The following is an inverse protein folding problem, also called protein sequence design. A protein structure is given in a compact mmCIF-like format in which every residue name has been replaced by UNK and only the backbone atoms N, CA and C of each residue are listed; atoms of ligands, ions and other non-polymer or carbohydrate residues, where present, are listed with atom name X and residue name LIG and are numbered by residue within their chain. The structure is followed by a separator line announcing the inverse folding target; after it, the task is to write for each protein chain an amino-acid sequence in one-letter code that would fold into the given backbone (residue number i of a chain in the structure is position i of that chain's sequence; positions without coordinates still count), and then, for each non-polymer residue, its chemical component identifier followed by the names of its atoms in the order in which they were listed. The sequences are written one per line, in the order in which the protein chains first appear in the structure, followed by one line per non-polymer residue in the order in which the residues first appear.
data_IF_985216950527
#
_entry.id   IF_985216950527
#
_cell.length_a   1.000
_cell.length_b   1.000
_cell.length_c   1.000
_cell.angle_alpha   90.00
_cell.angle_beta   90.00
_cell.angle_gamma   90.00
#
_symmetry.space_group_name_H-M   'P 1'
#
loop_
_entity.id
_entity.type
_entity.pdbx_description
1 polymer ?
#
# COMPACT_ATOMS: atom_id res chain seq x y z
N UNK A 1 -19.73 -15.06 -0.73
CA UNK A 1 -17.61 -15.06 -0.51
C UNK A 1 -17.41 -14.13 0.44
N UNK A 2 -16.60 -14.34 0.61
CA UNK A 2 -15.99 -13.38 1.13
C UNK A 2 -16.06 -12.16 0.28
N UNK A 3 -16.12 -10.81 0.85
CA UNK A 3 -15.88 -9.43 0.15
C UNK A 3 -14.47 -8.83 0.03
N UNK A 4 -13.92 -8.75 -1.51
CA UNK A 4 -12.53 -8.32 -1.06
C UNK A 4 -12.08 -7.02 -0.91
N UNK A 5 -11.15 -7.13 -0.04
CA UNK A 5 -11.04 -5.87 1.00
C UNK A 5 -9.80 -5.10 0.02
N UNK A 6 -9.95 -4.04 0.06
CA UNK A 6 -8.97 -2.96 -0.16
C UNK A 6 -8.38 -2.15 0.07
N UNK A 7 -6.50 -2.20 0.26
CA UNK A 7 -5.94 -2.22 1.57
C UNK A 7 -4.53 -0.72 0.54
N UNK A 8 -5.21 0.52 0.90
CA UNK A 8 -4.01 1.38 0.42
C UNK A 8 -3.18 1.35 1.28
N UNK A 9 -1.66 1.43 1.43
CA UNK A 9 -0.69 1.42 1.58
C UNK A 9 -0.19 2.68 1.36
N UNK A 10 -0.44 3.71 2.21
CA UNK A 10 0.55 4.89 2.35
C UNK A 10 1.05 5.80 3.62
N UNK A 11 2.08 6.46 2.87
CA UNK A 11 2.87 7.27 3.89
C UNK A 11 3.44 8.80 2.91
N UNK A 12 3.57 9.30 3.09
CA UNK A 12 3.99 11.06 2.43
C UNK A 12 5.30 10.92 2.41
N UNK A 13 6.18 9.99 3.74
CA UNK A 13 7.65 10.25 3.50
C UNK A 13 7.92 8.91 2.34
N UNK A 14 9.14 9.56 1.82
CA UNK A 14 9.81 8.17 1.23
C UNK A 14 11.04 7.63 2.12
N UNK A 15 11.29 6.23 1.81
CA UNK A 15 12.04 5.07 2.41
C UNK A 15 11.71 4.51 3.64
N UNK A 16 9.75 4.59 3.81
CA UNK A 16 9.35 3.87 5.12
C UNK A 16 8.72 2.75 4.62
N UNK A 17 9.25 1.98 3.64
CA UNK A 17 8.82 0.89 3.26
C UNK A 17 7.61 0.67 3.22
N UNK A 18 6.87 1.32 1.86
CA UNK A 18 5.26 1.49 1.61
C UNK A 18 5.59 -0.29 0.34
N UNK A 19 6.20 0.05 -0.36
CA UNK A 19 5.98 -0.75 -1.61
C UNK A 19 6.97 -1.98 -0.94
N UNK A 20 7.80 -2.15 -0.01
CA UNK A 20 8.38 -3.42 0.48
C UNK A 20 6.99 -4.02 1.35
N UNK A 21 5.94 -3.09 2.13
CA UNK A 21 4.86 -3.63 2.94
C UNK A 21 4.11 -4.60 1.93
N UNK A 22 3.52 -3.65 1.22
CA UNK A 22 2.46 -4.06 -0.35
C UNK A 22 3.01 -5.41 -0.60
N UNK A 23 4.51 -5.81 -0.93
CA UNK A 23 5.26 -6.97 -1.88
C UNK A 23 5.22 -7.78 -0.42
N UNK A 24 5.50 -7.64 0.83
CA UNK A 24 5.73 -8.62 1.89
C UNK A 24 3.99 -8.95 2.48
N UNK A 25 2.94 -8.15 2.01
CA UNK A 25 1.57 -8.06 2.50
C UNK A 25 1.17 -9.34 1.64
N UNK A 26 1.01 -8.84 0.16
CA UNK A 26 0.83 -9.45 -0.76
C UNK A 26 1.50 -11.27 -0.82
N UNK A 27 2.91 -11.18 -0.69
CA UNK A 27 3.34 -12.47 -0.46
C UNK A 27 3.09 -13.24 0.58
N UNK A 28 2.80 -12.95 1.65
CA UNK A 28 2.47 -13.27 3.05
C UNK A 28 0.79 -13.75 2.73
N UNK A 29 0.09 -12.81 2.22
CA UNK A 29 -1.45 -13.22 1.78
C UNK A 29 -1.20 -14.64 1.09
N UNK A 30 -0.78 -14.55 -0.03
CA UNK A 30 -0.70 -15.44 -1.14
C UNK A 30 -0.05 -16.91 -0.69
N UNK A 31 0.89 -17.06 0.53
CA UNK A 31 1.31 -18.32 1.53
C UNK A 31 -0.14 -19.07 1.98
N UNK A 32 -1.10 -17.73 2.47
CA UNK A 32 -2.02 -18.35 3.42
C UNK A 32 -3.16 -18.54 2.10
N UNK A 33 -3.07 -18.61 1.03
CA UNK A 33 -3.53 -19.50 0.23
C UNK A 33 -5.18 -18.17 -0.62
N UNK A 34 -4.65 -16.72 -0.12
CA UNK A 34 -5.29 -15.68 -1.12
C UNK A 34 -4.89 -15.36 -1.80
N UNK A 35 -6.06 -14.84 -2.58
CA UNK A 35 -5.57 -14.40 -4.26
C UNK A 35 -5.52 -13.09 -4.00
N UNK A 36 -4.72 -12.30 -4.57
CA UNK A 36 -4.16 -11.10 -4.11
C UNK A 36 -4.33 -9.97 -5.54
N UNK A 37 -4.34 -8.82 -5.62
CA UNK A 37 -3.92 -7.71 -6.66
C UNK A 37 -3.34 -7.12 -6.22
N UNK A 38 -2.23 -6.41 -6.65
CA UNK A 38 -1.28 -4.90 -6.43
C UNK A 38 -1.32 -4.12 -7.39
N UNK A 39 -1.65 -2.81 -7.21
CA UNK A 39 -2.17 -1.60 -7.58
C UNK A 39 -0.73 -1.28 -7.58
N UNK A 40 -0.18 -0.66 -8.77
CA UNK A 40 1.09 -0.35 -8.32
C UNK A 40 1.14 1.54 -8.80
N UNK A 41 0.95 2.79 -7.76
CA UNK A 41 1.07 3.87 -7.84
C UNK A 41 2.29 4.45 -7.99
N UNK A 42 3.28 3.88 -7.78
CA UNK A 42 4.62 4.61 -7.89
C UNK A 42 5.09 4.63 -8.97
N UNK A 43 5.50 5.60 -9.54
CA UNK A 43 6.24 6.28 -10.40
C UNK A 43 7.89 5.61 -10.69
N UNK A 44 8.32 4.75 -9.70
CA UNK A 44 9.19 4.04 -9.39
C UNK A 44 9.07 2.67 -10.07
N UNK A 45 7.90 2.33 -10.26
CA UNK A 45 7.26 0.85 -10.50
C UNK A 45 8.03 -0.12 -9.53
N UNK A 46 7.93 -0.20 -8.82
CA UNK A 46 9.08 -1.04 -7.96
C UNK A 46 8.37 -2.20 -7.59
N UNK A 47 7.48 -2.25 -7.33
CA UNK A 47 6.18 -3.34 -6.98
C UNK A 47 6.20 -3.89 -8.63
N UNK A 48 5.89 -3.10 -9.63
CA UNK A 48 5.74 -3.97 -11.01
C UNK A 48 7.01 -4.80 -11.08
N UNK A 49 8.37 -3.89 -11.39
CA UNK A 49 9.53 -4.41 -11.38
C UNK A 49 9.56 -5.88 -10.65
N UNK A 50 9.79 -5.82 -9.52
CA UNK A 50 10.03 -7.46 -8.42
C UNK A 50 8.86 -7.87 -8.57
N UNK A 51 7.71 -7.90 -9.05
CA UNK A 51 6.66 -9.08 -9.50
C UNK A 51 6.82 -9.46 -10.43
N UNK A 52 7.57 -9.37 -11.55
CA UNK A 52 8.43 -9.29 -12.89
C UNK A 52 7.57 -9.17 -14.01
N UNK A 53 6.48 -8.13 -14.12
CA UNK A 53 5.20 -7.21 -14.73
C UNK A 53 6.14 -5.96 -15.30
N UNK A 54 5.64 -5.96 -17.04
CA UNK A 54 6.13 -5.17 -17.52
C UNK A 54 5.28 -3.74 -17.92
N UNK A 55 5.80 -2.56 -18.21
CA UNK A 55 5.08 -1.40 -18.34
C UNK A 55 5.18 -0.81 -19.49
N UNK A 56 5.95 -1.40 -20.27
CA UNK A 56 6.51 -1.11 -22.11
C UNK A 56 5.47 -1.90 -22.70
N UNK A 57 4.81 -0.97 -23.42
CA UNK A 57 3.58 -1.43 -24.45
C UNK A 57 2.75 -2.21 -23.80
N UNK A 58 1.98 -2.04 -22.72
CA UNK A 58 1.05 -2.40 -22.23
C UNK A 58 -0.32 -1.76 -21.51
N UNK A 59 -1.07 -1.88 -20.36
CA UNK A 59 -1.99 -0.87 -20.11
C UNK A 59 -0.88 -0.65 -18.64
N UNK A 60 -1.22 0.72 -18.02
CA UNK A 60 -0.45 0.76 -17.08
C UNK A 60 -1.63 1.43 -15.93
N UNK A 61 -1.29 1.52 -14.45
CA UNK A 61 -2.25 2.68 -13.24
C UNK A 61 -2.22 4.05 -14.47
N UNK A 62 -0.81 4.27 -15.40
CA UNK A 62 -1.29 5.47 -15.57
C UNK A 62 -2.27 5.98 -16.60
N UNK A 63 -2.55 4.71 -17.78
CA UNK A 63 -3.63 4.33 -18.69
C UNK A 63 -5.41 4.91 -17.99
N UNK A 64 -5.12 4.08 -16.17
CA UNK A 64 -6.44 4.24 -15.60
C UNK A 64 -6.79 5.49 -15.53
N UNK A 65 -5.54 6.00 -14.73
CA UNK A 65 -5.55 7.78 -13.79
C UNK A 65 -6.31 8.31 -15.01
N UNK A 66 -5.68 8.48 -16.49
CA UNK A 66 -5.67 9.27 -17.56
C UNK A 66 -7.60 9.05 -18.90
N UNK A 67 -7.58 8.55 -18.23
CA UNK A 67 -9.08 7.40 -18.51
C UNK A 67 -9.40 7.12 -19.38
N UNK A 68 -8.05 6.86 -20.33
CA UNK A 68 -8.18 5.93 -21.15
C UNK A 68 -8.54 4.33 -21.28
N UNK A 69 -8.50 3.66 -19.97
CA UNK A 69 -8.83 2.48 -19.58
C UNK A 69 -9.91 2.88 -18.54
N UNK A 70 -10.89 2.37 -18.47
CA UNK A 70 -12.04 2.72 -17.50
C UNK A 70 -12.37 1.55 -16.58
N UNK A 71 -11.83 0.12 -17.20
CA UNK A 71 -11.71 -0.98 -16.13
C UNK A 71 -10.55 -1.64 -16.34
N UNK A 72 -10.17 -1.44 -14.82
CA UNK A 72 -8.67 -2.07 -14.54
C UNK A 72 -8.46 -3.45 -14.95
N UNK A 73 -9.76 -4.61 -15.42
CA UNK A 73 -9.27 -5.81 -15.35
C UNK A 73 -8.40 -5.82 -16.69
N UNK A 74 -8.74 -4.90 -17.74
CA UNK A 74 -7.78 -4.45 -19.40
C UNK A 74 -6.02 -4.33 -18.69
N UNK A 75 -6.02 -3.78 -17.53
CA UNK A 75 -4.63 -3.87 -17.15
C UNK A 75 -3.92 -4.74 -16.36
N UNK A 76 -4.71 -5.75 -15.70
CA UNK A 76 -4.09 -6.57 -15.11
C UNK A 76 -2.92 -7.73 -15.54
N UNK A 77 -1.80 -8.33 -15.39
CA UNK A 77 -1.02 -8.54 -15.47
C UNK A 77 -0.66 -10.25 -14.44
N UNK A 78 -0.85 -11.44 -15.17
CA UNK A 78 -0.50 -12.36 -14.31
C UNK A 78 0.84 -12.57 -13.95
N UNK A 79 1.49 -12.50 -12.54
CA UNK A 79 2.99 -12.38 -12.72
C UNK A 79 3.96 -13.49 -12.32
N UNK A 80 5.09 -13.72 -12.43
CA UNK A 80 5.50 -15.21 -11.84
C UNK A 80 5.43 -15.62 -10.39
N UNK A 81 4.47 -15.22 -9.86
CA UNK A 81 3.94 -15.37 -8.18
C UNK A 81 2.74 -16.05 -8.11
N UNK A 82 2.75 -17.26 -8.16
CA UNK A 82 1.55 -17.75 -7.94
C UNK A 82 0.20 -16.91 -6.60
N UNK A 83 -0.99 -16.92 -7.05
CA UNK A 83 -1.79 -15.99 -6.34
C UNK A 83 -1.58 -14.38 -6.11
N UNK A 84 -0.78 -13.98 -7.30
CA UNK A 84 -0.53 -12.50 -7.06
C UNK A 84 -0.57 -11.91 -8.37
N UNK A 85 -1.56 -11.23 -8.84
CA UNK A 85 -1.55 -10.69 -10.11
C UNK A 85 -0.95 -8.98 -9.58
N UNK A 86 -0.58 -8.12 -11.04
CA UNK A 86 -0.59 -6.85 -10.90
C UNK A 86 -1.22 -5.69 -11.60
N UNK A 87 -1.70 -4.84 -11.57
CA UNK A 87 -1.61 -3.61 -12.31
C UNK A 87 -0.89 -2.44 -12.51
N UNK A 88 0.16 -2.67 -12.83
CA UNK A 88 1.31 -2.26 -13.47
C UNK A 88 1.27 -0.28 -12.97
N UNK A 89 2.43 -0.27 -12.17
CA UNK A 89 3.07 1.12 -12.25
C UNK A 89 3.77 1.18 -13.49
N UNK A 90 4.26 2.67 -13.90
CA UNK A 90 4.94 3.40 -15.20
C UNK A 90 5.44 4.58 -14.64
N UNK A 91 6.83 4.86 -15.27
CA UNK A 91 7.51 5.97 -15.38
C UNK A 91 6.47 7.26 -15.84
N UNK A 92 5.59 7.14 -16.80
CA UNK A 92 4.78 8.07 -17.19
C UNK A 92 3.98 8.43 -15.94
N UNK A 93 3.79 7.95 -14.74
CA UNK A 93 3.57 8.90 -13.51
C UNK A 93 4.53 9.91 -13.23
N UNK A 94 4.81 10.28 -14.04
CA UNK A 94 6.04 11.43 -13.41
C UNK A 94 5.43 12.57 -14.44
N UNK A 95 4.37 13.40 -13.43
CA UNK A 95 3.44 14.60 -13.77
C UNK A 95 2.76 14.87 -14.22
N UNK A 96 1.72 13.24 -14.06
CA UNK A 96 0.37 12.70 -14.38
C UNK A 96 -0.26 14.36 -13.37
N UNK A 97 0.33 14.83 -12.18
CA UNK A 97 -1.10 15.41 -11.11
C UNK A 97 -0.70 16.84 -11.99
N UNK A 98 0.04 17.63 -12.91
CA UNK A 98 -0.47 18.39 -13.96
C UNK A 98 -1.39 18.44 -14.89
N UNK A 99 -1.32 17.09 -15.85
CA UNK A 99 -2.02 16.45 -16.68
C UNK A 99 -3.65 16.20 -15.90
N UNK A 100 -3.76 15.69 -14.88
CA UNK A 100 -5.35 15.69 -14.47
C UNK A 100 -5.65 16.66 -13.49
N UNK A 101 -5.04 18.25 -13.90
CA UNK A 101 -5.36 19.28 -13.17
C UNK A 101 -6.51 20.31 -13.46
N UNK A 102 -7.20 19.42 -15.08
CA UNK A 102 -8.46 19.84 -16.00
C UNK A 102 -9.24 18.76 -15.49
N UNK A 103 -8.95 17.82 -15.36
CA UNK A 103 -10.18 16.51 -15.45
C UNK A 103 -10.98 16.73 -14.19
N UNK A 104 -12.37 16.50 -14.78
CA UNK A 104 -13.40 16.09 -13.68
C UNK A 104 -13.03 14.99 -12.92
N UNK A 105 -14.09 15.23 -11.88
CA UNK A 105 -13.85 13.79 -10.88
C UNK A 105 -12.28 12.76 -10.82
N UNK A 106 -11.38 14.15 -11.00
CA UNK A 106 -9.99 13.25 -10.89
C UNK A 106 -9.83 12.50 -9.41
N UNK A 107 -10.75 12.79 -8.62
CA UNK A 107 -10.34 12.07 -7.43
C UNK A 107 -10.80 10.73 -6.94
N UNK A 108 -11.83 9.99 -8.14
CA UNK A 108 -12.94 8.87 -8.23
C UNK A 108 -12.43 7.66 -9.42
N UNK A 109 -11.08 8.03 -10.21
CA UNK A 109 -10.90 7.46 -11.53
C UNK A 109 -10.65 6.34 -11.46
N UNK A 110 -9.90 5.82 -10.06
CA UNK A 110 -9.12 5.25 -9.85
C UNK A 110 -10.26 3.51 -9.08
N UNK A 111 -11.59 4.41 -8.72
CA UNK A 111 -12.52 3.54 -7.84
C UNK A 111 -13.52 2.68 -8.66
N UNK A 112 -13.70 4.00 -9.68
CA UNK A 112 -14.58 3.71 -10.65
C UNK A 112 -14.29 2.71 -11.70
N UNK A 113 -12.51 3.26 -11.97
CA UNK A 113 -12.08 1.71 -12.32
C UNK A 113 -12.17 0.41 -12.25
N UNK A 114 -12.34 0.36 -10.83
CA UNK A 114 -11.83 -0.95 -9.84
C UNK A 114 -12.96 -1.40 -9.15
N UNK A 115 -14.27 -1.28 -9.51
CA UNK A 115 -15.13 -1.28 -9.55
C UNK A 115 -16.04 -2.72 -9.75
N UNK A 116 -15.53 -3.40 -10.88
CA UNK A 116 -15.41 -4.23 -11.25
C UNK A 116 -14.71 -5.45 -10.94
N UNK A 117 -13.52 -4.86 -10.65
CA UNK A 117 -12.50 -5.98 -10.34
C UNK A 117 -12.67 -6.58 -8.60
N UNK A 118 -13.28 -5.78 -8.05
CA UNK A 118 -13.85 -5.62 -6.42
C UNK A 118 -15.23 -6.46 -6.60
N UNK A 119 -16.00 -6.06 -7.48
CA UNK A 119 -17.43 -6.98 -7.39
C UNK A 119 -17.51 -8.14 -7.99
N UNK A 120 -16.41 -8.88 -8.41
CA UNK A 120 -16.39 -9.97 -9.50
C UNK A 120 -15.89 -10.68 -8.59
N UNK A 121 -15.20 -10.25 -6.93
CA UNK A 121 -14.75 -10.88 -6.43
C UNK A 121 -13.66 -12.07 -6.57
N UNK A 122 -12.90 -11.82 -7.50
CA UNK A 122 -11.63 -12.95 -8.22
C UNK A 122 -10.66 -12.72 -7.30
N UNK A 123 -10.24 -11.51 -5.95
CA UNK A 123 -9.32 -11.09 -5.80
C UNK A 123 -9.98 -11.59 -3.48
N UNK A 124 -9.25 -12.03 -3.20
CA UNK A 124 -9.38 -11.95 -1.65
C UNK A 124 -9.32 -10.08 -1.13
N UNK A 125 -7.66 -10.21 -1.85
CA UNK A 125 -7.09 -8.53 -1.29
C UNK A 125 -6.80 -8.02 -2.09
N UNK A 126 -6.78 -6.60 -2.50
CA UNK A 126 -6.52 -5.52 -3.82
C UNK A 126 -4.96 -4.57 -2.62
N UNK A 127 -4.06 -4.46 -3.15
CA UNK A 127 -3.10 -4.20 -2.27
C UNK A 127 -2.69 -2.66 -3.00
N UNK A 128 -2.99 -1.69 -2.39
CA UNK A 128 -2.76 -0.21 -3.82
C UNK A 128 -1.39 0.10 -2.92
N UNK A 129 -0.02 0.23 -4.19
CA UNK A 129 1.71 1.03 -3.35
C UNK A 129 1.27 2.18 -3.82
N UNK A 130 1.25 3.13 -2.65
CA UNK A 130 0.78 4.87 -3.45
C UNK A 130 2.37 5.20 -2.97
N UNK A 131 2.40 5.79 -4.31
CA UNK A 131 3.50 7.01 -4.28
C UNK A 131 3.96 8.24 -2.96
N UNK A 132 5.03 8.20 -2.14
CA UNK A 132 5.88 9.14 -1.70
C UNK A 132 5.06 10.46 -1.62
N UNK A 133 4.03 10.84 -2.48
CA UNK A 133 3.03 12.06 -2.30
C UNK A 133 1.72 12.22 -1.88
N UNK A 134 1.32 13.52 -1.14
CA UNK A 134 -0.12 13.33 -0.46
C UNK A 134 -1.21 14.66 -1.81
N UNK A 135 -0.90 13.58 -3.31
CA UNK A 135 -1.11 14.59 -4.24
C UNK A 135 -2.31 13.83 -4.47
N UNK A 136 -2.54 13.71 -6.08
CA UNK A 136 -3.89 13.02 -6.92
C UNK A 136 -3.68 11.84 -6.80
N UNK A 137 -2.65 11.31 -6.96
CA UNK A 137 -2.23 9.59 -7.13
C UNK A 137 -3.46 9.19 -5.57
N UNK A 138 -2.35 9.48 -4.40
CA UNK A 138 -2.68 9.11 -3.22
C UNK A 138 -3.95 9.43 -2.83
N UNK A 139 -4.91 10.55 -3.46
CA UNK A 139 -6.42 10.85 -2.81
C UNK A 139 -6.77 9.68 -4.15
N UNK A 140 -6.63 9.24 -5.08
CA UNK A 140 -7.33 7.95 -5.70
C UNK A 140 -6.97 6.94 -5.43
N UNK A 141 -5.91 6.81 -4.30
CA UNK A 141 -5.63 5.09 -3.95
C UNK A 141 -6.77 4.77 -2.24
N UNK A 142 -6.73 6.54 -1.65
CA UNK A 142 -7.56 6.33 -0.36
C UNK A 142 -9.08 6.74 -0.99
N UNK A 143 -9.43 6.85 -1.88
CA UNK A 143 -10.90 6.98 -2.61
C UNK A 143 -10.97 5.61 -2.95
N UNK A 144 -10.27 5.05 -3.56
CA UNK A 144 -10.69 3.56 -3.79
C UNK A 144 -10.16 2.16 -2.57
N UNK A 145 -9.89 2.74 -2.13
CA UNK A 145 -9.52 1.82 -0.71
C UNK A 145 -10.59 1.77 0.75
N UNK A 146 -10.92 0.57 1.04
CA UNK A 146 -11.63 0.04 1.95
C UNK A 146 -11.09 0.66 3.59
N UNK A 147 -9.54 0.41 3.70
CA UNK A 147 -8.74 0.82 4.48
C UNK A 147 -7.45 1.12 4.30
N UNK A 148 -6.98 1.52 5.43
CA UNK A 148 -5.72 2.52 5.23
C UNK A 148 -4.06 1.83 6.17
N UNK A 149 -3.24 1.23 5.86
CA UNK A 149 -2.26 0.96 6.03
C UNK A 149 -1.01 1.65 6.37
N UNK A 150 -0.55 2.08 7.52
CA UNK A 150 0.58 3.48 7.65
C UNK A 150 1.45 2.87 8.36
N UNK A 151 2.65 2.63 6.97
CA UNK A 151 4.19 1.89 7.33
C UNK A 151 4.48 3.60 8.08
N UNK A 152 5.56 3.25 9.54
CA UNK A 152 6.08 4.73 9.63
C UNK A 152 7.38 4.05 10.03
N UNK A 153 8.55 5.01 10.41
CA UNK A 153 9.63 4.88 11.10
C UNK A 153 9.94 5.31 12.53
N UNK A 154 10.79 4.90 12.77
CA UNK A 154 11.34 5.57 14.51
C UNK A 154 12.27 6.81 14.35
N UNK A 155 11.66 7.85 14.06
CA UNK A 155 12.18 9.42 13.68
C UNK A 155 10.76 10.28 14.30
N UNK A 156 11.68 11.73 14.73
CA UNK A 156 10.33 12.59 15.00
C UNK A 156 10.01 13.06 13.70
N UNK A 157 9.90 12.96 12.62
CA UNK A 157 9.26 13.64 11.35
C UNK A 157 8.25 12.56 10.98
N UNK A 158 8.70 11.43 11.26
CA UNK A 158 7.03 10.26 10.89
C UNK A 158 6.09 10.67 11.82
N UNK A 159 6.29 11.70 12.56
CA UNK A 159 4.85 11.95 13.48
C UNK A 159 4.35 12.96 12.47
N UNK A 160 5.22 14.05 12.18
CA UNK A 160 4.31 14.95 11.26
C UNK A 160 4.03 14.76 9.84
N UNK A 161 4.85 14.00 9.25
CA UNK A 161 4.27 12.87 8.19
C UNK A 161 2.67 12.17 8.14
N UNK A 162 2.46 11.51 9.51
CA UNK A 162 1.42 10.97 9.88
C UNK A 162 -0.08 11.71 9.60
N UNK A 163 0.29 13.49 10.73
CA UNK A 163 -0.53 14.05 10.93
C UNK A 163 -0.88 14.50 9.90
N UNK A 164 -0.60 14.79 8.59
CA UNK A 164 -0.54 15.21 7.08
C UNK A 164 -0.99 14.23 6.14
N UNK A 165 -1.15 13.26 6.49
CA UNK A 165 -1.92 12.03 5.84
C UNK A 165 -3.34 11.65 6.68
N UNK A 166 -3.21 12.12 7.68
CA UNK A 166 -4.72 11.86 8.48
C UNK A 166 -5.71 13.00 8.15
N UNK A 167 -4.84 14.27 8.13
CA UNK A 167 -5.91 15.57 7.40
C UNK A 167 -6.13 14.91 5.91
N UNK A 168 -5.58 14.65 5.33
CA UNK A 168 -6.00 13.95 3.96
C UNK A 168 -7.35 12.92 4.43
N UNK A 169 -6.50 12.14 5.33
CA UNK A 169 -8.32 10.87 5.15
C UNK A 169 -9.40 11.38 5.81
N UNK A 170 -9.11 12.46 6.98
CA UNK A 170 -10.17 13.14 7.40
C UNK A 170 -11.16 13.77 6.15
N UNK A 171 -10.54 14.67 5.25
CA UNK A 171 -10.89 15.37 3.99
C UNK A 171 -11.52 14.41 3.08
N UNK A 172 -11.21 13.17 2.75
CA UNK A 172 -11.60 12.57 2.33
C UNK A 172 -13.00 12.17 2.96
N UNK A 173 -12.63 11.68 4.50
CA UNK A 173 -14.37 11.16 4.99
C UNK A 173 -15.58 11.55 4.76
N UNK A 174 -14.91 13.47 5.15
CA UNK A 174 -16.34 14.24 5.08
C UNK A 174 -16.83 14.48 3.85
N UNK A 175 -16.10 14.05 2.81
CA UNK A 175 -16.59 14.60 1.05
C UNK A 175 -18.08 13.03 1.42
N UNK A 176 -18.92 13.22 0.97
CA UNK A 176 -19.78 12.43 0.89
C UNK A 176 -19.47 11.72 -0.42
N UNK A 177 -19.07 12.38 -1.61
CA UNK A 177 -18.66 11.84 -3.01
C UNK A 177 -17.23 11.41 -3.15
N UNK A 178 -16.41 11.01 -2.01
CA UNK A 178 -15.47 10.66 -2.41
C UNK A 178 -15.55 9.09 -0.76
N UNK A 179 -14.90 8.93 -0.28
CA UNK A 179 -14.84 7.87 0.92
C UNK A 179 -15.08 7.89 1.89
N UNK A 180 -16.53 8.22 2.65
CA UNK A 180 -16.96 8.20 3.70
C UNK A 180 -16.56 6.71 4.93
N UNK A 181 -16.81 5.81 4.18
CA UNK A 181 -16.42 4.43 5.31
C UNK A 181 -15.02 4.32 5.05
N UNK A 182 -14.36 5.02 4.58
CA UNK A 182 -12.34 5.05 4.83
C UNK A 182 -12.15 4.50 6.10
N UNK A 183 -11.82 3.77 6.40
CA UNK A 183 -10.64 3.27 8.11
C UNK A 183 -9.37 3.52 8.03
N UNK A 184 -9.10 3.70 9.16
CA UNK A 184 -7.10 3.38 9.29
C UNK A 184 -7.38 2.13 10.02
N UNK A 185 -6.79 1.41 9.19
CA UNK A 185 -6.72 -0.10 9.80
C UNK A 185 -5.53 -0.34 10.89
N UNK A 186 -4.29 0.47 10.64
CA UNK A 186 -3.28 0.28 12.15
C UNK A 186 -1.80 0.95 11.28
N UNK A 187 -1.25 1.68 11.98
CA UNK A 187 -0.05 2.13 11.90
C UNK A 187 1.22 0.64 11.66
N UNK A 188 1.86 0.57 11.21
CA UNK A 188 2.90 -0.49 11.35
C UNK A 188 4.14 0.37 11.31
N UNK A 189 5.34 -0.13 12.62
CA UNK A 189 6.72 0.96 12.70
C UNK A 189 7.45 -0.51 11.88
N UNK A 190 8.25 -0.03 11.09
CA UNK A 190 9.31 -0.43 9.98
C UNK A 190 10.58 -0.23 10.46
N UNK A 191 11.33 -0.91 10.26
CA UNK A 191 13.05 -0.92 10.26
C UNK A 191 13.19 -0.85 11.85
N UNK A 192 12.71 -1.37 12.60
CA UNK A 192 12.81 -1.51 14.19
C UNK A 192 14.68 -1.65 14.37
N UNK A 193 14.88 -1.36 15.15
CA UNK A 193 16.72 -1.16 15.61
C UNK A 193 16.78 -1.66 16.82
N UNK A 194 16.36 -2.75 17.59
CA UNK A 194 16.66 -3.01 18.95
C UNK A 194 17.03 -2.41 19.69
N UNK A 195 18.47 -1.67 19.25
CA UNK A 195 19.54 -1.04 20.04
C UNK A 195 19.74 0.08 20.15
N UNK A 196 18.38 1.01 20.17
CA UNK A 196 18.61 2.28 19.89
C UNK A 196 17.55 2.78 21.23
N UNK A 197 17.83 3.99 22.13
CA UNK A 197 17.18 4.48 23.11
C UNK A 197 15.94 4.82 22.71
N UNK A 198 15.91 6.05 21.72
CA UNK A 198 14.59 6.60 21.23
C UNK A 198 13.91 5.66 20.69
N UNK A 199 13.98 4.12 20.55
CA UNK A 199 13.06 3.39 20.38
C UNK A 199 11.81 3.00 21.22
N UNK A 200 12.46 3.00 22.60
CA UNK A 200 11.40 3.10 23.54
C UNK A 200 10.13 3.90 24.05
N UNK A 201 10.98 5.54 23.88
CA UNK A 201 10.40 6.24 24.14
C UNK A 201 9.14 6.64 22.98
N UNK A 202 9.71 5.96 21.59
CA UNK A 202 8.52 6.34 20.31
C UNK A 202 7.26 5.19 20.80
N UNK A 203 7.90 3.92 21.27
CA UNK A 203 7.25 2.96 21.48
C UNK A 203 5.86 3.36 22.35
N UNK A 204 6.47 3.97 23.12
CA UNK A 204 5.42 4.26 24.83
C UNK A 204 4.40 5.48 24.25
N UNK A 205 4.79 6.81 23.47
CA UNK A 205 4.14 7.52 22.89
C UNK A 205 3.04 7.28 21.59
N UNK A 206 3.43 6.11 20.60
CA UNK A 206 2.47 5.82 19.46
C UNK A 206 1.57 5.47 19.90
N UNK A 207 0.98 4.92 20.48
CA UNK A 207 -0.27 4.61 20.93
C UNK A 207 -1.24 5.66 21.04
N UNK A 208 -0.62 6.46 21.89
CA UNK A 208 -1.25 7.55 22.47
C UNK A 208 -1.84 8.47 21.20
N UNK A 209 -1.19 8.43 20.46
CA UNK A 209 -0.50 9.63 19.05
C UNK A 209 -2.10 8.55 17.98
N UNK A 210 -1.71 7.42 17.93
CA UNK A 210 -2.06 6.77 17.11
C UNK A 210 -4.23 6.62 17.56
N UNK A 211 -4.61 7.00 18.68
CA UNK A 211 -5.63 6.69 19.61
C UNK A 211 -5.87 7.97 19.40
N UNK A 212 -5.54 9.03 19.02
CA UNK A 212 -5.86 10.48 19.27
C UNK A 212 -6.37 10.67 16.80
N UNK A 213 -6.48 9.70 16.74
CA UNK A 213 -6.70 9.34 15.16
C UNK A 213 -7.63 8.54 15.04
N UNK A 214 -8.10 7.98 16.38
CA UNK A 214 -8.83 6.88 16.02
C UNK A 214 -8.43 5.53 15.66
N UNK A 215 -7.48 5.25 15.44
CA UNK A 215 -6.52 3.76 14.86
C UNK A 215 -5.80 3.66 16.36
N UNK A 216 -5.12 2.57 15.67
CA UNK A 216 -4.41 1.64 16.43
C UNK A 216 -2.64 1.35 15.76
N UNK A 217 -2.18 0.40 16.46
CA UNK A 217 -0.35 0.84 16.40
C UNK A 217 -0.55 -0.98 16.56
N UNK A 218 -0.28 -1.79 15.27
CA UNK A 218 0.33 -3.18 14.84
C UNK A 218 0.92 -3.73 15.99
N UNK A 219 0.34 -5.06 16.84
CA UNK A 219 1.40 -5.49 17.75
C UNK A 219 2.77 -5.59 16.43
N UNK A 220 2.94 -6.13 15.74
CA UNK A 220 4.14 -6.72 14.74
C UNK A 220 4.77 -5.39 14.27
N UNK A 221 6.30 -5.90 14.69
CA UNK A 221 7.05 -4.18 14.03
C UNK A 221 8.49 -5.06 13.40
N UNK A 222 8.06 -4.30 12.27
CA UNK A 222 9.21 -4.88 11.13
C UNK A 222 10.62 -4.56 11.67
N UNK A 223 11.23 -5.60 11.60
CA UNK A 223 12.72 -5.33 12.17
C UNK A 223 13.43 -5.19 11.02
N UNK A 224 14.70 -3.86 10.85
CA UNK A 224 15.37 -3.79 9.69
C UNK A 224 16.22 -4.94 9.44
N UNK A 225 16.17 -5.26 7.97
CA UNK A 225 16.97 -6.88 7.59
C UNK A 225 17.83 -5.96 6.17
N UNK A 226 19.59 -6.37 6.34
CA UNK A 226 19.95 -5.91 5.04
C UNK A 226 19.51 -7.09 3.87
N UNK A 227 19.31 -7.91 3.79
CA UNK A 227 18.39 -8.57 2.93
C UNK A 227 17.53 -8.39 2.27
N UNK A 228 16.43 -7.42 2.27
CA UNK A 228 15.40 -6.56 2.15
C UNK A 228 16.19 -5.67 1.00
N UNK A 229 17.16 -4.94 1.64
CA UNK A 229 17.69 -4.46 -0.02
C UNK A 229 18.33 -5.01 -1.14
N UNK A 230 18.67 -6.09 -0.32
CA UNK A 230 19.21 -7.57 -1.76
C UNK A 230 18.09 -8.16 -2.63
N UNK A 231 17.55 -8.17 -2.00
CA UNK A 231 16.13 -8.47 -2.34
C UNK A 231 15.44 -7.62 -3.58
N UNK A 232 15.28 -6.48 -3.21
CA UNK A 232 15.42 -5.20 -4.06
C UNK A 232 16.65 -5.25 -5.37
N UNK A 233 17.69 -5.21 -4.73
CA UNK A 233 18.52 -4.98 -5.80
C UNK A 233 18.10 -6.31 -7.46
N UNK A 234 17.80 -7.49 -6.47
CA UNK A 234 17.65 -8.40 -7.33
C UNK A 234 16.65 -8.51 -8.21
N UNK A 235 15.42 -7.87 -7.65
CA UNK A 235 13.74 -7.60 -8.23
C UNK A 235 13.47 -9.07 -7.69
N UNK A 236 13.48 -9.21 -6.53
CA UNK A 236 13.30 -10.79 -5.94
C UNK A 236 11.90 -10.43 -4.86
N UNK A 237 10.86 -11.23 -4.69
CA UNK A 237 10.19 -11.11 -2.99
C UNK A 237 11.34 -11.44 -1.80
N UNK A 238 11.05 -10.44 -1.00
CA UNK A 238 11.60 -11.12 0.05
C UNK A 238 11.58 -12.30 0.74
N UNK A 239 10.34 -13.05 0.41
CA UNK A 239 9.92 -14.38 0.97
C UNK A 239 10.65 -15.75 -0.11
N UNK A 240 10.88 -15.05 -1.45
CA UNK A 240 11.79 -15.75 -1.62
C UNK A 240 13.36 -15.59 -2.00
N UNK A 241 13.85 -14.49 -1.78
CA UNK A 241 15.13 -14.42 -1.71
C UNK A 241 15.73 -14.81 -0.07
N UNK A 242 14.98 -14.66 0.90
CA UNK A 242 15.33 -14.93 2.44
C UNK A 242 14.53 -14.95 3.34
N UNK A 243 13.70 -16.28 2.82
CA UNK A 243 12.08 -16.91 3.53
C UNK A 243 12.38 -16.72 5.00
N UNK A 244 13.40 -16.85 5.71
CA UNK A 244 14.01 -17.22 7.10
C UNK A 244 14.19 -15.88 7.75
N UNK A 245 14.27 -14.98 6.64
CA UNK A 245 14.83 -13.51 7.96
C UNK A 245 13.86 -12.98 8.55
N UNK A 246 14.40 -12.32 9.85
CA UNK A 246 13.49 -11.70 10.54
C UNK A 246 12.64 -10.66 9.96
N UNK A 247 12.74 -10.04 9.00
CA UNK A 247 11.55 -9.19 8.55
C UNK A 247 10.53 -9.96 7.61
N UNK A 248 10.94 -10.54 7.45
CA UNK A 248 9.73 -11.99 6.59
C UNK A 248 8.76 -12.33 7.60
N UNK A 249 9.41 -12.99 8.45
CA UNK A 249 8.63 -13.28 9.67
C UNK A 249 7.95 -12.45 10.07
N UNK A 250 8.46 -11.10 10.51
CA UNK A 250 7.42 -9.92 11.09
C UNK A 250 6.61 -9.68 9.89
N UNK A 251 6.71 -9.47 8.97
CA UNK A 251 5.44 -9.61 7.86
C UNK A 251 4.22 -10.72 7.90
N UNK A 252 5.06 -11.71 7.46
CA UNK A 252 4.06 -12.88 8.10
C UNK A 252 2.89 -12.93 8.93
N UNK A 253 3.92 -12.52 10.52
CA UNK A 253 2.91 -12.10 11.62
C UNK A 253 1.87 -10.73 10.83
N UNK A 254 1.82 -9.66 10.83
CA UNK A 254 1.54 -8.32 10.61
C UNK A 254 0.60 -9.00 9.63
N UNK A 255 0.85 -9.57 8.58
CA UNK A 255 -0.29 -10.48 7.87
C UNK A 255 -1.65 -11.17 8.36
N UNK A 256 -1.26 -12.28 9.08
CA UNK A 256 -1.95 -12.48 10.19
C UNK A 256 -2.81 -11.73 10.78
N UNK A 257 -1.94 -10.48 11.61
CA UNK A 257 -3.11 -9.72 12.38
C UNK A 257 -4.03 -8.80 11.32
N UNK A 258 -3.70 -8.46 10.37
CA UNK A 258 -4.48 -7.44 9.16
C UNK A 258 -5.70 -9.27 9.13
N UNK A 259 -5.41 -10.18 8.55
CA UNK A 259 -6.55 -10.97 8.10
C UNK A 259 -7.73 -11.57 9.17
N UNK A 260 -7.03 -11.17 9.96
CA UNK A 260 -8.04 -12.04 11.63
C UNK A 260 -8.89 -10.26 11.96
N UNK A 261 -8.68 -9.40 11.33
CA UNK A 261 -9.30 -8.14 11.71
C UNK A 261 -8.91 -7.59 13.27
N UNK A 262 -7.75 -7.71 13.34
CA UNK A 262 -7.00 -7.31 14.80
C UNK A 262 -6.48 -6.16 14.49
N UNK A 263 -7.47 -5.03 14.47
CA UNK A 263 -7.10 -3.71 14.72
C UNK A 263 -5.83 -3.52 15.76
N UNK A 264 -5.10 -2.67 15.88
CA UNK A 264 -4.09 -2.69 17.31
C UNK A 264 -4.65 -1.67 18.03
#
# INVERSE_FOLDING_TARGET
MASTRVIAVANQKGGVGKSTTVLCLASSFAGMGKRVLVVDLDQQANATRTLGARSEGVATTYDILMGTIRDASAAIQHTRVERIDVVPGDLALVGIEAEMAGMRCRETILVDAMERVVAEGGYDYVLIDCSPSLGIMTTNALVAAHEVVIPILYDGYSLDGLGKLMMLVDAIRSNKRLNPDLTVSGIVVCQREPRQNLTASFDAQLPDVAAGYGTGVYNSRIRRCVKVREAQVTDRLLAEYAPGCSTAQDYEALAREIDQGESA
#
